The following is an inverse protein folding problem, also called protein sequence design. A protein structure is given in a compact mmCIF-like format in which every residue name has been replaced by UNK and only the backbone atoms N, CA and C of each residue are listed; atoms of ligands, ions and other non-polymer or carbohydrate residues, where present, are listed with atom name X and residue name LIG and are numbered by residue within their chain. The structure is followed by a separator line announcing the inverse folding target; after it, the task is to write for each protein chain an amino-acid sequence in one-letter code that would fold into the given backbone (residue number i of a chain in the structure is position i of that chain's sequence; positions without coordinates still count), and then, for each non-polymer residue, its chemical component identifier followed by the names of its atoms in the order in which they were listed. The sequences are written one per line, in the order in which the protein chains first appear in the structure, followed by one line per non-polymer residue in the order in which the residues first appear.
data_IF_464344767528
#
_entry.id   IF_464344767528
#
_cell.length_a   1.000
_cell.length_b   1.000
_cell.length_c   1.000
_cell.angle_alpha   90.00
_cell.angle_beta   90.00
_cell.angle_gamma   90.00
#
_symmetry.space_group_name_H-M   'P 1'
#
loop_
_entity.id
_entity.type
_entity.pdbx_description
1 polymer ?
#
# COMPACT_ATOMS: atom_id res chain seq x y z
N UNK A 1 8.07 -9.47 10.63
CA UNK A 1 7.24 -8.38 10.35
C UNK A 1 5.97 -9.34 10.29
N UNK A 2 5.66 -9.30 9.01
CA UNK A 2 4.47 -10.28 8.43
C UNK A 2 5.28 -11.95 8.00
N UNK A 3 3.99 -12.47 8.83
CA UNK A 3 4.27 -14.14 8.16
C UNK A 3 3.71 -14.57 7.96
N UNK A 4 3.29 -15.25 6.31
CA UNK A 4 2.46 -16.11 5.52
C UNK A 4 2.42 -17.30 5.72
N UNK A 5 1.32 -18.30 5.95
CA UNK A 5 2.35 -19.40 6.12
C UNK A 5 0.58 -20.44 5.53
N UNK A 6 0.76 -21.10 4.27
CA UNK A 6 0.05 -21.70 3.76
C UNK A 6 -1.08 -21.23 3.60
N UNK A 7 -1.05 -20.21 2.60
CA UNK A 7 -2.12 -19.32 2.79
C UNK A 7 -3.15 -19.78 1.63
N UNK A 8 -4.69 -19.30 1.68
CA UNK A 8 -5.43 -20.21 0.41
C UNK A 8 -6.41 -19.11 -0.27
N UNK A 9 -6.60 -19.22 -0.97
CA UNK A 9 -8.14 -18.41 -1.31
C UNK A 9 -8.97 -18.67 -2.60
N UNK A 10 -10.10 -19.35 -2.42
CA UNK A 10 -10.91 -19.47 -3.09
C UNK A 10 -12.29 -18.91 -3.24
N UNK A 11 -12.42 -18.40 -4.64
CA UNK A 11 -13.88 -17.57 -5.02
C UNK A 11 -14.64 -18.73 -5.42
N UNK A 12 -15.82 -18.36 -4.60
CA UNK A 12 -17.17 -19.19 -5.18
C UNK A 12 -16.83 -20.70 -4.95
N UNK A 13 -16.09 -20.96 -4.19
CA UNK A 13 -16.12 -22.42 -3.66
C UNK A 13 -17.38 -23.46 -4.13
N UNK A 14 -17.44 -24.31 -4.79
CA UNK A 14 -18.01 -25.15 -5.09
C UNK A 14 -19.36 -24.74 -6.15
N UNK A 15 -19.09 -23.14 -6.80
CA UNK A 15 -19.64 -23.54 -7.80
C UNK A 15 -19.10 -23.53 -9.14
N UNK A 16 -19.82 -22.97 -10.53
CA UNK A 16 -19.28 -23.35 -12.08
C UNK A 16 -17.84 -21.97 -12.34
N UNK A 17 -18.06 -21.00 -11.57
CA UNK A 17 -17.48 -19.91 -11.73
C UNK A 17 -15.97 -19.91 -10.39
N UNK A 18 -15.75 -21.21 -9.97
CA UNK A 18 -14.79 -20.97 -8.99
C UNK A 18 -13.74 -20.68 -9.21
N UNK A 19 -13.01 -19.91 -8.40
CA UNK A 19 -11.73 -19.68 -8.96
C UNK A 19 -10.51 -20.05 -7.50
N UNK A 20 -9.59 -20.31 -7.99
CA UNK A 20 -8.36 -20.80 -6.77
C UNK A 20 -7.12 -19.06 -7.06
N UNK A 21 -7.38 -18.04 -6.42
CA UNK A 21 -6.98 -17.02 -6.69
C UNK A 21 -5.50 -16.79 -6.00
N UNK A 22 -5.44 -17.92 -4.81
CA UNK A 22 -3.81 -17.72 -4.17
C UNK A 22 -3.75 -19.55 -3.42
N UNK A 23 -2.75 -20.33 -3.70
CA UNK A 23 -2.93 -21.35 -3.29
C UNK A 23 -1.45 -22.02 -2.88
N UNK A 24 -1.83 -21.75 -1.53
CA UNK A 24 -0.78 -22.69 -0.78
C UNK A 24 1.03 -21.45 -0.64
N UNK A 25 0.64 -20.29 -0.31
CA UNK A 25 1.60 -18.84 -0.13
C UNK A 25 1.81 -19.22 1.11
N UNK A 26 3.35 -19.04 1.17
CA UNK A 26 4.42 -18.74 2.10
C UNK A 26 5.24 -18.04 1.98
N UNK A 27 5.02 -16.74 2.81
CA UNK A 27 6.08 -15.68 2.65
C UNK A 27 5.91 -15.11 4.23
N UNK A 28 7.70 -14.84 4.18
CA UNK A 28 7.99 -13.92 5.30
C UNK A 28 8.32 -12.69 5.22
N UNK A 29 8.30 -11.37 5.69
CA UNK A 29 8.57 -9.94 5.16
C UNK A 29 9.07 -9.53 6.37
N UNK A 30 10.52 -8.97 6.35
CA UNK A 30 10.98 -8.33 7.43
C UNK A 30 10.44 -7.19 7.94
N UNK A 31 10.89 -6.50 8.90
CA UNK A 31 10.89 -5.24 9.66
C UNK A 31 11.24 -4.01 8.54
N UNK A 32 11.25 -2.99 7.58
CA UNK A 32 11.76 -2.19 7.37
C UNK A 32 12.23 -2.90 5.47
N UNK A 33 11.87 -3.85 5.30
CA UNK A 33 11.72 -4.71 3.64
C UNK A 33 10.73 -3.48 2.97
N UNK A 34 11.35 -2.90 1.58
CA UNK A 34 10.19 -2.71 0.62
C UNK A 34 10.33 -3.70 -0.43
N UNK A 35 9.06 -4.59 -0.28
CA UNK A 35 8.53 -5.61 -1.30
C UNK A 35 8.36 -5.34 -2.79
N UNK A 36 8.53 -5.48 -3.36
CA UNK A 36 7.71 -5.49 -4.94
C UNK A 36 7.03 -6.53 -5.73
N UNK A 37 5.59 -6.64 -5.23
CA UNK A 37 4.90 -8.24 -6.03
C UNK A 37 4.63 -7.40 -7.29
N UNK A 38 5.56 -7.90 -8.55
CA UNK A 38 5.17 -8.18 -10.06
C UNK A 38 4.20 -9.27 -10.37
N UNK A 39 4.08 -9.49 -11.58
CA UNK A 39 3.03 -10.75 -12.39
C UNK A 39 2.16 -10.10 -13.09
N UNK A 40 1.48 -11.00 -14.11
CA UNK A 40 0.55 -11.02 -15.61
C UNK A 40 -1.00 -10.42 -14.36
N UNK A 41 -2.06 -9.87 -14.79
CA UNK A 41 -3.13 -10.00 -14.65
C UNK A 41 -3.46 -11.15 -14.48
N UNK A 42 -4.24 -11.29 -13.03
CA UNK A 42 -5.32 -12.47 -12.25
C UNK A 42 -3.96 -13.22 -11.88
N UNK A 43 -3.11 -13.05 -11.55
CA UNK A 43 -1.57 -13.81 -11.32
C UNK A 43 -2.01 -14.04 -9.66
N UNK A 44 -2.84 -12.95 -8.94
CA UNK A 44 -3.36 -13.45 -7.10
C UNK A 44 -2.54 -12.22 -6.90
N UNK A 45 -2.06 -10.82 -7.13
CA UNK A 45 -1.17 -10.47 -6.46
C UNK A 45 -2.52 -9.26 -5.60
N UNK A 46 -3.73 -8.66 -6.39
CA UNK A 46 -3.62 -7.98 -5.52
C UNK A 46 -5.15 -8.65 -4.51
N UNK A 47 -5.52 -9.92 -4.76
CA UNK A 47 -5.68 -10.68 -3.91
C UNK A 47 -4.82 -10.84 -2.80
N UNK A 48 -3.52 -11.46 -2.79
CA UNK A 48 -2.83 -11.65 -1.31
C UNK A 48 -2.52 -10.02 -0.73
N UNK A 49 -2.85 -9.17 -1.30
CA UNK A 49 -3.03 -7.57 -0.75
C UNK A 49 -3.74 -7.43 0.27
N UNK A 50 -5.38 -8.01 -0.39
CA UNK A 50 -6.36 -7.76 -0.08
C UNK A 50 -6.48 -8.91 1.65
N UNK A 51 -5.53 -9.90 1.33
CA UNK A 51 -5.75 -11.23 2.55
C UNK A 51 -4.69 -10.44 3.64
N UNK A 52 -3.60 -10.11 3.16
CA UNK A 52 -2.83 -9.10 4.30
C UNK A 52 -3.75 -8.33 4.78
N UNK A 53 -4.14 -6.97 4.22
CA UNK A 53 -5.39 -6.19 4.86
C UNK A 53 -6.42 -6.26 5.02
N UNK A 54 -6.95 -7.77 5.43
CA UNK A 54 -8.06 -8.38 6.05
C UNK A 54 -9.66 -7.64 5.28
N UNK A 55 -9.20 -7.22 4.19
CA UNK A 55 -10.74 -6.76 3.04
C UNK A 55 -10.99 -7.76 2.60
N UNK A 56 -10.01 -9.28 2.57
CA UNK A 56 -10.69 -10.26 1.93
C UNK A 56 -9.94 -11.31 3.50
N UNK A 57 -10.81 -12.23 3.20
CA UNK A 57 -10.17 -13.69 4.43
C UNK A 57 -10.30 -14.73 3.49
N UNK A 58 -8.83 -15.38 4.17
CA UNK A 58 -8.05 -16.52 3.32
C UNK A 58 -9.44 -17.52 3.60
N UNK A 59 -9.12 -18.76 2.79
CA UNK A 59 -10.34 -19.51 2.57
C UNK A 59 -9.42 -21.03 3.79
N UNK A 60 -7.83 -20.99 3.69
CA UNK A 60 -7.65 -21.56 4.80
C UNK A 60 -5.81 -21.38 5.20
N UNK A 61 -5.59 -21.56 5.63
CA UNK A 61 -3.72 -20.83 6.07
C UNK A 61 -3.89 -19.80 7.26
N UNK A 62 -2.86 -18.98 7.24
CA UNK A 62 -2.90 -17.89 8.10
C UNK A 62 -1.65 -16.60 7.75
N UNK A 63 -2.15 -15.40 8.20
CA UNK A 63 -1.76 -14.16 8.14
C UNK A 63 -1.58 -13.74 10.19
N UNK A 64 0.02 -13.06 10.29
CA UNK A 64 0.70 -12.88 11.20
C UNK A 64 1.11 -11.65 10.90
N UNK A 65 0.78 -10.42 11.81
CA UNK A 65 1.62 -8.93 11.83
C UNK A 65 2.02 -8.70 13.23
N UNK A 66 3.60 -8.57 13.01
CA UNK A 66 4.63 -8.42 14.34
C UNK A 66 4.19 -9.38 15.73
N UNK A 67 4.05 -10.31 15.19
CA UNK A 67 3.72 -11.85 15.97
C UNK A 67 2.63 -12.26 16.27
N UNK A 68 1.50 -11.22 16.14
CA UNK A 68 0.10 -11.31 16.51
C UNK A 68 -0.53 -12.18 14.89
N UNK A 69 -1.43 -12.93 15.70
CA UNK A 69 -2.06 -13.58 14.48
C UNK A 69 -3.61 -12.64 13.89
N UNK A 70 -3.61 -12.25 12.54
CA UNK A 70 -4.40 -11.35 12.19
C UNK A 70 -5.32 -11.90 11.52
N UNK A 71 -5.70 -13.53 11.20
CA UNK A 71 -5.61 -14.10 10.21
C UNK A 71 -7.57 -14.07 10.06
N UNK A 72 -8.05 -13.92 11.47
CA UNK A 72 -9.64 -13.52 11.10
C UNK A 72 -10.22 -12.24 11.22
N UNK A 73 -9.38 -11.07 11.23
CA UNK A 73 -9.17 -9.74 11.63
C UNK A 73 -10.00 -9.19 10.98
N UNK A 74 -11.17 -8.50 10.73
CA UNK A 74 -11.00 -7.67 9.58
C UNK A 74 -9.93 -6.48 9.43
N UNK A 75 -10.48 -5.46 7.84
CA UNK A 75 -10.00 -4.81 7.63
C UNK A 75 -9.66 -3.22 8.67
N UNK A 76 -10.63 -2.83 9.01
CA UNK A 76 -10.99 -1.61 10.15
C UNK A 76 -9.80 -2.42 11.45
N UNK A 77 -10.29 -3.46 12.21
CA UNK A 77 -9.44 -4.30 13.05
C UNK A 77 -7.31 -4.20 12.78
N UNK A 78 -7.18 -4.27 11.47
CA UNK A 78 -5.63 -4.46 11.18
C UNK A 78 -5.35 -3.21 10.80
N UNK A 79 -6.32 -1.58 10.83
CA UNK A 79 -5.86 -0.95 10.17
C UNK A 79 -4.96 -0.11 11.51
N UNK A 80 -4.67 -0.90 12.43
CA UNK A 80 -4.09 -0.21 13.79
C UNK A 80 -2.54 -0.87 13.07
N UNK A 81 -2.01 -1.59 12.48
CA UNK A 81 -1.04 -1.48 11.86
C UNK A 81 -0.47 -1.51 10.89
N UNK A 82 -2.03 -1.10 9.52
CA UNK A 82 -2.01 -1.22 7.93
C UNK A 82 -2.26 0.06 7.52
N UNK A 83 -1.52 0.52 6.47
CA UNK A 83 -2.29 1.66 5.74
C UNK A 83 -1.83 1.36 4.07
N UNK A 84 -3.15 1.80 3.38
CA UNK A 84 -3.35 0.99 2.63
C UNK A 84 -3.68 2.30 1.76
N UNK A 85 -2.50 2.35 0.15
CA UNK A 85 -2.99 3.56 -0.96
C UNK A 85 -3.62 2.90 -2.14
N UNK A 86 -4.39 2.68 -2.63
CA UNK A 86 -5.26 1.67 -3.74
C UNK A 86 -5.37 2.38 -5.02
N UNK A 87 -5.29 1.88 -5.58
CA UNK A 87 -4.92 1.96 -7.49
C UNK A 87 -5.67 3.76 -8.18
N UNK A 88 -7.28 3.34 -7.48
CA UNK A 88 -8.07 4.62 -7.69
C UNK A 88 -7.51 5.74 -6.67
N UNK A 89 -7.17 6.89 -7.26
CA UNK A 89 -6.87 7.69 -6.63
C UNK A 89 -8.51 8.47 -5.44
N UNK A 90 -9.52 8.01 -6.26
CA UNK A 90 -10.76 8.45 -5.40
C UNK A 90 -10.97 7.51 -4.05
N UNK A 91 -10.25 6.34 -3.82
CA UNK A 91 -11.06 5.25 -3.03
C UNK A 91 -9.67 6.15 -1.58
N UNK A 92 -10.43 5.79 -0.45
CA UNK A 92 -9.24 6.57 0.73
C UNK A 92 -9.51 7.58 0.90
N UNK A 93 -10.38 8.35 0.31
CA UNK A 93 -10.22 9.64 0.45
C UNK A 93 -12.05 10.64 0.54
N UNK A 94 -12.11 11.29 1.04
CA UNK A 94 -13.52 11.78 1.18
C UNK A 94 -13.49 12.63 0.15
N UNK A 95 -13.91 12.79 -0.74
CA UNK A 95 -14.11 14.17 -1.88
C UNK A 95 -14.68 15.55 -1.92
N UNK A 96 -15.73 15.58 -0.99
CA UNK A 96 -16.69 16.56 -0.51
C UNK A 96 -15.69 17.34 0.59
N UNK A 97 -14.86 16.90 0.91
CA UNK A 97 -14.36 17.19 2.15
C UNK A 97 -12.69 17.99 2.02
N UNK A 98 -12.44 18.93 2.41
CA UNK A 98 -11.69 19.80 2.63
C UNK A 98 -9.67 18.60 2.66
N UNK A 99 -8.90 19.24 1.96
CA UNK A 99 -7.61 18.51 2.21
C UNK A 99 -7.55 18.28 3.78
N UNK A 100 -7.56 19.48 4.76
CA UNK A 100 -7.37 19.45 6.28
C UNK A 100 -8.07 18.00 6.80
N UNK A 101 -9.78 18.49 6.18
CA UNK A 101 -10.11 17.49 7.15
C UNK A 101 -9.91 15.73 7.08
N UNK A 102 -9.40 15.70 5.35
CA UNK A 102 -8.91 14.43 5.32
C UNK A 102 -7.97 14.17 5.60
N UNK A 103 -7.47 14.83 6.42
CA UNK A 103 -5.99 15.00 7.13
C UNK A 103 -6.33 14.28 8.57
N UNK A 104 -7.42 15.34 9.10
CA UNK A 104 -7.83 15.07 10.60
C UNK A 104 -8.83 13.40 10.80
N UNK A 105 -9.39 13.39 9.32
CA UNK A 105 -9.78 12.16 9.29
C UNK A 105 -8.64 10.84 9.27
N UNK A 106 -8.09 11.30 8.82
CA UNK A 106 -6.26 9.63 8.71
C UNK A 106 -5.62 10.11 10.11
N UNK A 107 -5.44 11.14 10.76
CA UNK A 107 -5.12 11.14 12.07
C UNK A 107 -5.82 10.60 13.40
N UNK A 108 -7.06 10.07 13.44
CA UNK A 108 -7.75 9.88 14.25
C UNK A 108 -7.94 8.52 13.79
N UNK A 109 -7.36 7.99 13.07
CA UNK A 109 -8.07 6.18 12.24
C UNK A 109 -8.10 5.51 13.86
N UNK A 110 -6.68 5.37 14.55
CA UNK A 110 -6.41 4.13 15.67
C UNK A 110 -6.71 5.21 17.04
N UNK A 111 -7.34 6.64 17.16
CA UNK A 111 -7.35 7.14 18.41
C UNK A 111 -9.07 6.52 18.86
N UNK A 112 -8.77 7.00 20.24
CA UNK A 112 -10.40 6.96 21.27
C UNK A 112 -11.01 8.49 20.62
N UNK A 113 -11.91 7.83 20.18
CA UNK A 113 -12.61 9.28 19.93
C UNK A 113 -13.86 9.75 20.91
N UNK A 114 -13.11 11.38 20.91
CA UNK A 114 -13.67 11.99 22.35
C UNK A 114 -14.13 13.18 21.44
N UNK A 115 -14.86 13.88 22.11
CA UNK A 115 -15.46 15.61 22.59
C UNK A 115 -14.21 16.33 21.93
N UNK A 116 -13.76 16.37 21.62
CA UNK A 116 -12.38 17.44 21.30
C UNK A 116 -12.47 18.20 19.82
N UNK A 117 -12.01 19.68 19.76
CA UNK A 117 -11.31 20.32 18.66
C UNK A 117 -10.90 20.07 17.41
N UNK A 118 -11.34 19.01 16.72
CA UNK A 118 -10.39 17.95 15.50
C UNK A 118 -9.03 19.13 14.70
N UNK A 119 -9.41 20.29 14.79
CA UNK A 119 -9.00 20.52 13.65
C UNK A 119 -8.83 21.81 14.04
N UNK A 120 -7.22 22.38 15.19
CA UNK A 120 -6.87 23.41 15.67
C UNK A 120 -5.54 23.96 15.15
N UNK A 121 -4.91 24.97 15.57
CA UNK A 121 -3.53 25.40 15.01
C UNK A 121 -2.51 24.59 14.51
N UNK A 122 -1.39 23.84 15.61
CA UNK A 122 -0.91 22.90 15.53
C UNK A 122 -1.75 21.65 14.63
N UNK A 123 -2.27 21.43 14.50
CA UNK A 123 -2.48 20.31 13.91
C UNK A 123 -3.19 21.08 11.69
N UNK A 124 -3.07 22.28 12.19
CA UNK A 124 -3.25 22.69 10.54
C UNK A 124 -2.31 23.02 10.29
N UNK A 125 -1.01 23.55 11.01
CA UNK A 125 0.81 23.98 10.79
C UNK A 125 1.38 22.64 10.56
N UNK A 126 1.50 21.36 11.52
CA UNK A 126 1.45 20.19 11.03
C UNK A 126 1.11 19.56 9.90
N UNK A 127 -0.32 19.95 9.03
CA UNK A 127 -1.04 19.41 7.86
C UNK A 127 0.25 19.97 6.56
N UNK A 128 0.03 21.71 7.02
CA UNK A 128 0.77 22.29 5.65
C UNK A 128 2.33 21.70 5.80
N UNK A 129 3.05 22.09 7.22
CA UNK A 129 4.32 21.96 6.52
C UNK A 129 4.76 20.27 6.36
N UNK A 130 3.52 19.17 6.50
CA UNK A 130 3.67 17.77 6.35
C UNK A 130 3.36 18.36 4.15
N UNK A 131 2.35 18.53 4.08
CA UNK A 131 2.33 19.02 2.55
C UNK A 131 3.23 19.33 1.66
N UNK A 132 3.81 20.65 2.06
CA UNK A 132 5.07 21.63 1.71
C UNK A 132 5.78 20.45 1.12
N UNK A 133 5.97 19.07 1.70
CA UNK A 133 7.06 18.26 1.77
C UNK A 133 6.99 17.82 0.27
N UNK A 134 5.93 17.81 -0.42
CA UNK A 134 5.63 16.95 -2.11
C UNK A 134 6.40 18.31 -2.89
N UNK A 135 6.46 19.36 -2.67
CA UNK A 135 6.95 20.65 -3.71
C UNK A 135 5.65 20.87 -4.74
N UNK A 136 4.46 20.51 -4.52
CA UNK A 136 3.63 20.90 -5.34
C UNK A 136 2.53 21.93 -5.17
N UNK A 137 2.79 23.01 -4.06
CA UNK A 137 2.28 24.03 -3.72
C UNK A 137 0.73 23.98 -3.04
N UNK A 138 0.33 22.75 -2.45
CA UNK A 138 -0.50 22.10 -2.44
C UNK A 138 -0.68 22.55 -0.67
N UNK A 139 -0.09 22.95 -0.08
CA UNK A 139 0.05 23.56 1.55
C UNK A 139 -0.50 24.89 1.37
N UNK A 140 -1.18 25.75 0.31
CA UNK A 140 -1.78 26.66 0.69
C UNK A 140 -2.75 26.50 -0.17
N UNK A 141 -3.57 25.33 -0.21
CA UNK A 141 -4.61 25.00 -0.87
C UNK A 141 -5.45 24.01 0.22
N UNK A 142 -5.01 23.86 1.53
CA UNK A 142 -5.78 22.73 2.68
C UNK A 142 -7.38 23.03 2.46
N UNK A 143 -7.85 24.07 2.81
CA UNK A 143 -9.16 24.64 2.41
C UNK A 143 -10.01 23.99 1.85
N UNK A 144 -9.47 23.64 0.23
CA UNK A 144 -10.10 23.16 -0.93
C UNK A 144 -10.10 21.62 -1.23
N UNK A 145 -11.49 20.99 -1.58
CA UNK A 145 -12.66 19.78 -1.71
C UNK A 145 -11.00 18.85 -2.30
N UNK A 146 -11.47 17.79 -1.60
CA UNK A 146 -10.12 17.00 -2.61
C UNK A 146 -10.01 16.68 -3.56
N UNK A 147 -11.93 16.51 -3.78
CA UNK A 147 -12.14 16.20 -5.13
C UNK A 147 -12.11 16.81 -6.74
N UNK A 148 -11.61 18.20 -6.07
CA UNK A 148 -10.61 19.27 -7.18
C UNK A 148 -9.05 18.86 -7.78
N UNK A 149 -8.87 17.72 -6.78
CA UNK A 149 -7.56 17.34 -7.57
C UNK A 149 -7.41 16.10 -8.36
N UNK A 150 -6.13 17.11 -9.16
CA UNK A 150 -5.60 15.90 -10.32
C UNK A 150 -5.60 14.67 -9.33
N UNK A 151 -5.32 13.53 -9.60
CA UNK A 151 -5.38 12.15 -9.58
C UNK A 151 -3.91 11.98 -9.14
N UNK A 152 -2.84 12.26 -9.44
CA UNK A 152 -1.50 12.56 -8.92
C UNK A 152 -1.51 13.65 -7.34
N UNK A 153 -1.96 14.45 -8.03
CA UNK A 153 -2.26 15.05 -6.14
C UNK A 153 -2.64 14.64 -5.34
N UNK A 154 -3.74 14.07 -5.37
CA UNK A 154 -4.81 13.31 -4.52
C UNK A 154 -3.83 12.01 -3.70
N UNK A 155 -3.16 11.25 -4.97
CA UNK A 155 -2.53 10.08 -4.76
C UNK A 155 -1.60 10.47 -3.90
N UNK A 156 -0.49 11.60 -4.04
CA UNK A 156 0.15 12.23 -3.23
C UNK A 156 -0.13 12.27 -1.83
N UNK A 157 -1.32 13.05 -1.71
CA UNK A 157 -1.86 13.47 -0.34
C UNK A 157 -2.19 12.34 0.45
N UNK A 158 -3.01 11.21 -0.47
CA UNK A 158 -3.42 9.84 0.32
C UNK A 158 -2.05 9.35 1.09
N UNK A 159 -1.02 9.02 0.41
CA UNK A 159 0.15 8.93 0.82
C UNK A 159 0.66 8.96 2.57
N UNK A 160 0.42 10.95 2.09
CA UNK A 160 1.13 11.64 3.63
C UNK A 160 0.01 11.43 4.35
N UNK A 161 -1.48 10.99 4.23
CA UNK A 161 -2.56 10.80 5.21
C UNK A 161 -2.05 9.44 5.27
N UNK A 162 -1.59 8.67 5.17
CA UNK A 162 -1.24 7.38 5.38
C UNK A 162 -0.07 6.77 6.79
N UNK A 163 0.49 7.98 6.80
CA UNK A 163 1.55 8.40 7.96
C UNK A 163 0.73 9.22 9.27
N UNK A 164 -0.26 9.67 8.71
CA UNK A 164 -0.49 10.71 10.11
C UNK A 164 -0.98 9.95 11.28
N UNK A 165 -1.56 9.06 11.46
CA UNK A 165 -1.47 8.02 12.47
C UNK A 165 -0.36 6.93 12.58
N UNK A 166 -0.30 6.33 13.65
CA UNK A 166 0.76 5.58 13.60
C UNK A 166 0.38 3.83 12.89
N UNK A 167 1.68 3.29 11.65
CA UNK A 167 1.26 2.41 11.06
C UNK A 167 2.44 1.72 11.17
N UNK A 168 2.80 0.70 10.40
CA UNK A 168 3.99 -0.43 10.63
C UNK A 168 3.70 -0.54 9.33
N UNK A 169 2.91 -1.22 8.34
CA UNK A 169 2.76 -1.66 6.87
C UNK A 169 1.93 -0.76 5.98
N UNK A 170 2.61 -0.81 5.17
CA UNK A 170 2.25 0.68 4.22
C UNK A 170 1.82 -0.01 2.57
N UNK A 171 0.64 -0.51 2.28
CA UNK A 171 0.10 -1.11 0.87
C UNK A 171 0.15 -0.65 0.16
N UNK A 172 0.51 -0.91 -1.46
CA UNK A 172 0.08 -0.10 -2.44
C UNK A 172 -0.04 -0.92 -3.49
N UNK A 173 -1.60 -0.93 -4.22
CA UNK A 173 -1.91 -1.45 -5.04
C UNK A 173 -2.06 -0.52 -6.23
N UNK A 174 -1.11 -1.13 -7.27
CA UNK A 174 -0.75 0.16 -8.38
C UNK A 174 -0.82 1.34 -8.27
N UNK A 175 0.00 2.61 -7.36
CA UNK A 175 -0.70 3.44 -6.98
C UNK A 175 -0.15 4.64 -7.64
N UNK A 176 0.25 3.85 -8.87
CA UNK A 176 0.91 4.97 -10.03
C UNK A 176 0.40 4.08 -11.58
N UNK A 177 -0.66 3.62 -11.22
CA UNK A 177 -1.37 3.13 -12.88
C UNK A 177 -1.97 3.73 -13.39
N UNK A 178 -2.47 4.97 -13.37
CA UNK A 178 -3.59 6.02 -13.92
C UNK A 178 -2.93 7.57 -13.55
N UNK A 179 -1.92 7.45 -13.52
CA UNK A 179 -0.85 8.46 -13.83
C UNK A 179 0.05 9.32 -14.61
N UNK A 180 0.09 10.13 -14.57
CA UNK A 180 1.10 10.90 -16.12
C UNK A 180 2.21 10.49 -15.14
N UNK A 181 3.56 10.21 -16.07
CA UNK A 181 5.13 9.84 -15.57
C UNK A 181 5.39 10.81 -14.62
N UNK A 182 5.20 12.24 -14.19
CA UNK A 182 5.70 13.36 -13.60
C UNK A 182 5.07 12.51 -12.36
N UNK A 183 3.47 12.95 -11.98
CA UNK A 183 3.40 12.63 -11.43
C UNK A 183 3.44 11.17 -10.65
N UNK A 184 3.74 10.16 -11.37
CA UNK A 184 3.80 8.77 -10.82
C UNK A 184 5.20 8.85 -10.04
N UNK A 185 6.19 9.82 -10.51
CA UNK A 185 7.25 9.99 -10.09
C UNK A 185 7.75 10.06 -9.03
N UNK A 186 6.22 11.29 -8.55
CA UNK A 186 6.41 12.17 -7.20
C UNK A 186 5.73 11.34 -6.04
N UNK A 187 4.96 10.37 -6.77
CA UNK A 187 4.14 9.25 -5.71
C UNK A 187 5.22 8.29 -5.40
N UNK A 188 5.76 7.48 -6.25
CA UNK A 188 6.83 6.57 -6.09
C UNK A 188 8.09 7.29 -4.99
N UNK A 189 8.40 8.28 -5.30
CA UNK A 189 9.76 8.85 -4.20
C UNK A 189 9.00 9.71 -3.05
N UNK A 190 7.49 9.85 -2.86
CA UNK A 190 6.92 10.30 -1.85
C UNK A 190 6.82 8.67 -0.98
N UNK A 191 6.39 7.37 -1.50
CA UNK A 191 6.51 6.19 -0.79
C UNK A 191 7.75 5.59 -0.42
N UNK A 192 8.48 5.76 -1.07
CA UNK A 192 9.99 5.98 -0.95
C UNK A 192 10.77 6.20 0.78
N UNK A 193 10.65 7.77 0.60
CA UNK A 193 10.71 8.78 1.61
C UNK A 193 9.73 8.38 2.77
N UNK A 194 8.64 8.28 2.93
CA UNK A 194 7.94 7.71 4.23
C UNK A 194 8.21 6.54 4.73
N UNK A 195 8.66 5.74 3.26
CA UNK A 195 9.21 4.49 4.13
C UNK A 195 10.23 4.09 4.81
N UNK A 196 11.27 4.97 4.38
CA UNK A 196 12.27 5.24 5.41
C UNK A 196 12.31 6.11 6.56
N UNK A 197 11.88 7.15 5.98
CA UNK A 197 11.55 8.10 7.34
C UNK A 197 10.61 7.42 8.63
N UNK A 198 10.00 6.58 8.27
CA UNK A 198 9.14 6.07 9.42
C UNK A 198 9.22 4.51 9.72
N UNK A 199 10.42 4.16 8.85
CA UNK A 199 10.52 2.78 9.28
C UNK A 199 9.60 1.99 8.70
N UNK A 200 9.11 1.70 7.89
CA UNK A 200 7.69 0.87 7.43
C UNK A 200 8.32 0.24 6.68
N UNK A 201 6.97 -1.35 6.56
CA UNK A 201 7.34 -2.73 6.06
C UNK A 201 6.64 -1.88 4.98
N UNK A 202 7.01 -2.14 3.31
CA UNK A 202 5.94 -1.76 2.38
C UNK A 202 5.69 -2.58 1.32
N UNK A 203 4.65 -3.23 0.89
CA UNK A 203 4.59 -4.04 -0.14
C UNK A 203 4.04 -3.17 -0.96
N UNK A 204 4.05 -3.29 -2.74
CA UNK A 204 3.99 -2.39 -3.64
C UNK A 204 3.63 -3.70 -4.51
N UNK A 205 2.62 -3.66 -5.02
CA UNK A 205 2.06 -3.98 -6.25
C UNK A 205 2.20 -2.96 -7.88
N UNK A 206 3.22 -3.50 -8.46
CA UNK A 206 3.19 -3.41 -10.17
C UNK A 206 3.58 -4.01 -10.93
N UNK A 207 2.93 -3.12 -11.99
CA UNK A 207 3.07 -3.79 -13.42
C UNK A 207 4.45 -3.00 -13.77
N UNK A 208 5.00 -1.86 -13.39
CA UNK A 208 5.85 -1.01 -13.96
C UNK A 208 7.27 -1.17 -13.25
N UNK A 209 7.99 -2.35 -14.36
CA UNK A 209 9.33 -3.11 -13.85
C UNK A 209 10.50 -2.30 -13.43
N UNK A 210 10.22 -0.59 -14.01
CA UNK A 210 11.21 0.18 -13.40
C UNK A 210 11.25 0.58 -12.09
N UNK A 211 9.97 1.01 -11.88
CA UNK A 211 9.55 1.28 -10.51
C UNK A 211 9.92 -0.42 -9.22
N UNK A 212 9.63 -1.36 -9.86
CA UNK A 212 10.01 -2.60 -9.15
C UNK A 212 11.81 -2.34 -9.42
N UNK A 213 12.73 -2.09 -10.21
CA UNK A 213 13.47 -2.31 -9.91
C UNK A 213 14.42 -1.23 -9.58
N UNK A 214 13.86 -0.23 -9.35
CA UNK A 214 14.26 1.19 -8.36
C UNK A 214 14.12 1.28 -7.03
N UNK A 215 12.97 0.83 -6.46
CA UNK A 215 12.70 0.92 -5.56
C UNK A 215 12.25 -0.15 -4.40
N UNK A 216 12.36 -1.57 -5.32
CA UNK A 216 12.14 -2.94 -4.21
C UNK A 216 13.74 -3.24 -3.48
N UNK A 217 13.81 -3.46 -2.13
CA UNK A 217 14.68 -4.16 -1.64
C UNK A 217 14.74 -6.18 -2.07
N UNK A 218 13.36 -6.37 -2.06
CA UNK A 218 12.71 -7.64 -2.52
C UNK A 218 12.03 -7.59 -3.61
N UNK A 219 12.09 -8.59 -5.07
CA UNK A 219 11.16 -8.48 -5.35
C UNK A 219 10.58 -9.73 -5.82
N UNK A 220 9.15 -9.91 -5.71
CA UNK A 220 8.96 -11.20 -5.82
C UNK A 220 7.79 -11.35 -6.82
N UNK A 221 7.64 -12.76 -7.58
CA UNK A 221 7.32 -12.56 -9.14
C UNK A 221 5.85 -13.51 -8.47
N UNK A 222 4.85 -13.16 -9.43
CA UNK A 222 3.44 -13.98 -9.03
C UNK A 222 3.10 -14.79 -10.46
N UNK A 223 2.39 -15.90 -10.31
CA UNK A 223 1.63 -16.39 -11.34
C UNK A 223 0.95 -17.77 -10.95
N UNK A 224 -0.27 -17.88 -11.57
CA UNK A 224 -1.54 -18.30 -10.96
C UNK A 224 -1.59 -18.93 -9.52
N UNK A 225 -1.68 -17.69 -8.91
CA UNK A 225 -2.00 -17.37 -7.44
C UNK A 225 -0.57 -18.46 -6.67
N UNK A 226 0.46 -18.38 -6.81
CA UNK A 226 2.09 -18.99 -6.42
C UNK A 226 2.45 -18.03 -6.41
N UNK A 227 3.74 -18.10 -5.44
CA UNK A 227 5.46 -16.97 -5.66
C UNK A 227 6.18 -18.02 -6.45
N UNK A 228 6.90 -17.27 -7.33
CA UNK A 228 7.32 -18.14 -9.19
C UNK A 228 8.81 -17.90 -8.66
N UNK A 229 9.11 -16.53 -8.27
CA UNK A 229 10.22 -16.10 -7.70
C UNK A 229 10.11 -15.38 -6.39
N UNK A 230 11.31 -15.33 -5.90
CA UNK A 230 11.42 -14.64 -4.71
C UNK A 230 13.04 -14.11 -4.83
N UNK A 231 13.11 -12.63 -4.57
CA UNK A 231 14.62 -12.44 -5.05
C UNK A 231 15.00 -11.12 -4.20
N UNK A 232 15.93 -11.46 -3.46
CA UNK A 232 16.95 -10.47 -2.26
C UNK A 232 17.52 -9.67 -3.59
N UNK A 233 17.57 -8.26 -3.44
CA UNK A 233 17.97 -7.51 -4.21
C UNK A 233 19.31 -7.24 -3.80
N UNK A 234 19.45 -7.23 -2.28
CA UNK A 234 20.77 -7.21 -2.12
C UNK A 234 21.99 -8.16 -2.31
N UNK A 235 21.16 -9.92 -1.94
CA UNK A 235 21.63 -10.93 -2.49
C UNK A 235 22.37 -11.17 -4.00
N UNK A 236 21.84 -10.47 -4.63
CA UNK A 236 21.77 -10.54 -6.47
C UNK A 236 22.14 -9.13 -7.08
N UNK A 237 23.46 -8.78 -6.15
CA UNK A 237 24.49 -7.61 -6.78
C UNK A 237 24.59 -7.42 -8.66
N UNK A 238 23.61 -8.68 -9.51
CA UNK A 238 24.18 -8.71 -10.79
C UNK A 238 22.66 -8.40 -11.42
N UNK A 239 21.58 -8.34 -10.93
CA UNK A 239 20.37 -7.81 -11.02
C UNK A 239 20.28 -6.77 -12.45
N UNK A 240 20.10 -6.61 -13.44
CA UNK A 240 19.93 -5.98 -14.24
C UNK A 240 18.62 -5.81 -14.45
N UNK A 241 18.00 -4.48 -15.26
CA UNK A 241 16.76 -4.07 -15.34
C UNK A 241 16.09 -5.26 -16.31
N UNK A 242 16.73 -5.42 -17.39
CA UNK A 242 16.95 -6.03 -18.48
C UNK A 242 16.46 -7.61 -18.06
N UNK A 243 16.62 -8.02 -17.29
CA UNK A 243 16.10 -9.49 -16.21
C UNK A 243 15.37 -9.70 -15.52
N UNK A 244 14.64 -8.28 -15.45
CA UNK A 244 12.91 -8.22 -15.06
C UNK A 244 12.33 -8.68 -16.27
N UNK A 245 12.43 -7.85 -17.56
CA UNK A 245 11.96 -8.14 -18.25
C UNK A 245 11.68 -9.61 -18.98
N UNK A 246 12.51 -10.23 -18.79
CA UNK A 246 12.19 -12.16 -19.39
C UNK A 246 11.26 -12.81 -18.36
N UNK A 247 11.05 -11.94 -16.91
CA UNK A 247 9.69 -12.23 -15.98
C UNK A 247 8.56 -12.34 -16.86
N UNK A 248 8.22 -11.62 -17.56
CA UNK A 248 7.21 -11.34 -18.46
C UNK A 248 6.71 -11.55 -19.91
N UNK A 249 7.81 -12.22 -20.29
CA UNK A 249 8.11 -12.65 -21.71
C UNK A 249 7.28 -14.25 -21.75
#
# INVERSE_FOLDING_TARGET
MIEISDLHKIFNKGKANEVNAVNGINLSIKKGEFVVVVGSNGSGKTTVLNLIAGSVLPTSGSVSINGEDVTKLADYERSQWIARVFQNPLSGTASELSILDNFRLAAIRTKAKGLIIGVNEPFKKKVIETIATLGMGLEQKIEQPMGTLSGGQRQALTLLMSVMDSCKVLLLDEPTAALDPRSADVVMRTAEKLTRDFDLTTILITHNLKDAYNYGTRIIQMAEGVIVKDMDKKAETKLKQNDLYEWFG
#
